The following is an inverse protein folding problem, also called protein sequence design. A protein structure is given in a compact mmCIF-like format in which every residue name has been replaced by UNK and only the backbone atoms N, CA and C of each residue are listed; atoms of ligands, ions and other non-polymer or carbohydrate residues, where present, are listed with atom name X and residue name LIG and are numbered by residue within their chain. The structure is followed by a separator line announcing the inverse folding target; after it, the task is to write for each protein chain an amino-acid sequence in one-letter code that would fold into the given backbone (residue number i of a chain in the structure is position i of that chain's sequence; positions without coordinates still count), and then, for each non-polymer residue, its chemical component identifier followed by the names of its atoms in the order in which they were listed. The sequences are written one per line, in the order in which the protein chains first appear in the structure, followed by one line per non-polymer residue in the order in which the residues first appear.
data_IF_298681024994
#
_entry.id   IF_298681024994
#
_cell.length_a   1.000
_cell.length_b   1.000
_cell.length_c   1.000
_cell.angle_alpha   90.00
_cell.angle_beta   90.00
_cell.angle_gamma   90.00
#
_symmetry.space_group_name_H-M   'P 1'
#
loop_
_entity.id
_entity.type
_entity.pdbx_description
1 polymer ?
#
# COMPACT_ATOMS: atom_id res chain seq x y z
N UNK A 1 46.50 -54.76 19.53
CA UNK A 1 45.92 -53.81 17.69
C UNK A 1 44.79 -53.40 17.83
N UNK A 2 44.30 -52.09 18.81
CA UNK A 2 43.36 -51.34 18.37
C UNK A 2 42.61 -50.77 17.45
N UNK A 3 41.54 -51.23 16.58
CA UNK A 3 40.80 -50.37 15.34
C UNK A 3 40.36 -49.75 15.93
N UNK A 4 39.94 -48.30 15.29
CA UNK A 4 39.48 -47.08 15.74
C UNK A 4 38.29 -46.83 14.15
N UNK A 5 37.53 -47.22 14.43
CA UNK A 5 35.88 -47.34 14.09
C UNK A 5 36.30 -45.34 13.73
N UNK A 6 36.08 -44.98 12.71
CA UNK A 6 35.93 -43.79 12.73
C UNK A 6 34.16 -43.34 11.53
N UNK A 7 33.32 -43.27 12.26
CA UNK A 7 31.91 -43.08 11.99
C UNK A 7 31.87 -41.68 11.74
N UNK A 8 31.81 -41.47 9.93
CA UNK A 8 31.88 -40.41 9.57
C UNK A 8 30.10 -40.11 9.55
N UNK A 9 29.55 -39.03 10.37
CA UNK A 9 28.01 -38.18 10.32
C UNK A 9 28.23 -37.71 9.17
N UNK A 10 27.41 -38.13 8.03
CA UNK A 10 26.92 -37.30 6.77
C UNK A 10 25.69 -36.71 7.61
N UNK A 11 25.71 -35.34 7.91
CA UNK A 11 24.52 -34.22 7.69
C UNK A 11 23.95 -34.07 6.58
N UNK A 12 22.94 -34.55 6.06
CA UNK A 12 21.83 -33.82 5.22
C UNK A 12 21.72 -32.43 5.01
N UNK A 13 22.31 -31.89 4.19
CA UNK A 13 22.33 -30.64 4.21
C UNK A 13 21.08 -30.71 3.16
N UNK A 14 19.94 -30.14 3.95
CA UNK A 14 19.03 -29.62 3.17
C UNK A 14 19.27 -28.47 2.29
N UNK A 15 19.32 -28.80 1.00
CA UNK A 15 18.67 -28.00 0.21
C UNK A 15 17.64 -27.24 0.27
N UNK A 16 17.17 -26.31 1.10
CA UNK A 16 15.78 -25.69 0.39
C UNK A 16 15.82 -25.08 -1.26
N UNK A 17 15.54 -26.03 -1.98
CA UNK A 17 15.42 -25.99 -3.31
C UNK A 17 14.04 -24.72 -2.91
N UNK A 18 14.46 -23.28 -3.13
CA UNK A 18 13.63 -22.38 -3.79
C UNK A 18 12.48 -22.89 -4.88
N UNK A 19 11.58 -23.87 -4.80
CA UNK A 19 10.98 -24.16 -6.14
C UNK A 19 9.96 -22.99 -6.62
N UNK A 20 11.30 -22.01 -7.39
CA UNK A 20 10.25 -20.74 -8.44
C UNK A 20 9.44 -21.58 -9.21
N UNK A 21 7.97 -21.17 -8.99
CA UNK A 21 7.27 -21.70 -9.73
C UNK A 21 6.93 -20.95 -10.89
N UNK A 22 7.67 -21.57 -11.79
CA UNK A 22 7.39 -21.22 -13.63
C UNK A 22 6.27 -21.42 -13.68
N UNK A 23 5.63 -20.30 -13.77
CA UNK A 23 4.18 -19.48 -14.46
C UNK A 23 4.84 -19.40 -15.57
N UNK A 24 4.31 -20.88 -16.59
CA UNK A 24 4.14 -20.96 -18.07
C UNK A 24 3.13 -19.89 -18.33
N UNK A 25 3.68 -18.59 -18.69
CA UNK A 25 2.17 -17.69 -19.92
C UNK A 25 2.10 -18.58 -20.33
N UNK A 26 0.84 -18.72 -20.55
CA UNK A 26 0.60 -19.44 -21.88
C UNK A 26 -0.21 -18.44 -22.86
N UNK A 27 0.26 -17.29 -22.87
CA UNK A 27 0.24 -16.30 -23.70
C UNK A 27 1.72 -16.21 -24.20
N UNK A 28 1.69 -16.67 -25.93
CA UNK A 28 2.70 -16.84 -26.60
C UNK A 28 3.65 -15.49 -25.93
N UNK A 29 5.03 -15.12 -25.65
CA UNK A 29 5.87 -13.99 -25.00
C UNK A 29 5.88 -13.27 -26.22
N UNK A 30 5.29 -12.79 -27.20
CA UNK A 30 6.29 -11.43 -27.79
C UNK A 30 6.17 -10.48 -26.70
N UNK A 31 7.33 -10.55 -25.66
CA UNK A 31 7.60 -9.23 -25.19
C UNK A 31 7.94 -7.79 -26.02
N UNK A 32 6.43 -6.92 -26.07
CA UNK A 32 6.24 -6.07 -27.08
C UNK A 32 6.79 -4.93 -26.51
N UNK A 33 8.77 -4.16 -25.96
CA UNK A 33 9.07 -3.08 -25.40
C UNK A 33 9.09 -3.22 -23.70
N UNK A 34 8.49 -4.69 -23.57
CA UNK A 34 8.28 -4.83 -21.84
C UNK A 34 9.63 -5.80 -21.27
N UNK A 35 10.09 -5.83 -20.91
CA UNK A 35 10.93 -7.15 -20.13
C UNK A 35 10.79 -7.01 -18.57
N UNK A 36 10.73 -8.57 -18.49
CA UNK A 36 10.17 -8.78 -17.25
C UNK A 36 11.27 -9.03 -16.39
N UNK A 37 11.91 -8.21 -15.14
CA UNK A 37 13.14 -8.28 -14.74
C UNK A 37 13.06 -9.61 -13.51
N UNK A 38 11.91 -9.80 -12.61
CA UNK A 38 11.38 -10.52 -11.37
C UNK A 38 10.36 -10.71 -11.18
N UNK A 39 9.83 -11.98 -10.36
CA UNK A 39 8.88 -11.93 -10.30
C UNK A 39 8.89 -12.58 -8.43
N UNK A 40 8.13 -11.74 -7.74
CA UNK A 40 8.47 -12.55 -6.19
C UNK A 40 6.78 -13.24 -5.95
N UNK A 41 6.23 -14.24 -4.90
CA UNK A 41 4.90 -14.70 -4.89
C UNK A 41 5.44 -14.97 -3.48
N UNK A 42 5.40 -14.54 -2.43
CA UNK A 42 4.93 -14.87 -0.79
C UNK A 42 4.13 -14.65 -0.25
N UNK A 43 2.92 -14.32 -0.73
CA UNK A 43 1.58 -13.92 -0.39
C UNK A 43 0.44 -15.18 -0.77
N UNK A 44 0.04 -14.89 -0.21
CA UNK A 44 -1.90 -15.52 -0.77
C UNK A 44 -2.57 -15.03 -1.57
N UNK A 45 -2.26 -13.47 -1.44
CA UNK A 45 -3.53 -12.75 -2.44
C UNK A 45 -2.68 -11.07 -2.36
N UNK A 46 -2.81 -10.57 -3.02
CA UNK A 46 -2.63 -9.36 -3.36
C UNK A 46 -3.26 -7.84 -3.88
N UNK A 47 -3.22 -6.84 -3.52
CA UNK A 47 -4.22 -5.92 -4.39
C UNK A 47 -3.40 -4.56 -4.89
N UNK A 48 -3.18 -3.93 -4.17
CA UNK A 48 -2.85 -2.34 -4.86
C UNK A 48 -1.28 -2.75 -4.73
N UNK A 49 -0.06 -2.13 -5.36
CA UNK A 49 1.10 -1.82 -5.55
C UNK A 49 0.91 -0.10 -5.93
N UNK A 50 2.03 0.05 -5.08
CA UNK A 50 2.90 2.01 -5.27
C UNK A 50 4.08 1.71 -5.04
N UNK A 51 4.48 3.16 -6.30
CA UNK A 51 6.14 3.03 -6.23
C UNK A 51 6.25 3.79 -5.57
N UNK A 52 7.67 4.45 -4.60
CA UNK A 52 8.15 4.94 -4.15
C UNK A 52 9.38 5.11 -4.23
N UNK A 53 10.53 6.28 -4.07
CA UNK A 53 12.03 6.83 -4.51
C UNK A 53 12.21 7.51 -3.11
N UNK A 54 12.99 6.55 -2.61
CA UNK A 54 13.57 6.89 -0.95
C UNK A 54 14.80 8.31 -1.32
N UNK A 55 15.09 8.95 -0.82
CA UNK A 55 16.25 9.89 -0.08
C UNK A 55 17.59 9.80 -1.05
N UNK A 56 17.28 8.52 -0.67
CA UNK A 56 18.99 7.58 -1.81
C UNK A 56 18.89 7.02 -2.75
N UNK A 57 17.88 7.42 -3.34
CA UNK A 57 17.65 7.55 -5.21
C UNK A 57 17.11 5.83 -5.61
N UNK A 58 17.14 5.02 -4.03
CA UNK A 58 16.48 3.57 -4.45
C UNK A 58 15.01 3.82 -4.63
N UNK A 59 14.33 2.94 -5.42
CA UNK A 59 13.13 2.71 -6.12
C UNK A 59 12.41 1.69 -5.14
N UNK A 60 11.26 1.76 -4.17
CA UNK A 60 10.91 0.86 -3.21
C UNK A 60 9.39 0.55 -3.79
N UNK A 61 8.73 -0.58 -4.62
CA UNK A 61 7.89 -1.35 -4.38
C UNK A 61 6.88 -1.15 -3.08
N UNK A 62 5.74 -0.37 -2.70
CA UNK A 62 4.62 -1.00 -1.30
C UNK A 62 4.04 -1.47 -2.23
N UNK A 63 3.49 -2.79 -1.17
CA UNK A 63 2.62 -4.05 -2.23
C UNK A 63 1.18 -4.14 -0.81
N UNK A 64 0.34 -3.83 -1.23
CA UNK A 64 -0.97 -4.53 -0.43
C UNK A 64 -0.88 -5.96 -0.30
N UNK A 65 -1.00 -6.70 0.27
CA UNK A 65 -1.63 -7.91 0.61
C UNK A 65 -3.03 -8.19 1.74
N UNK A 66 -3.70 -9.39 1.60
CA UNK A 66 -4.97 -9.50 2.50
C UNK A 66 -4.33 -9.06 3.60
N UNK A 67 -3.17 -9.30 4.14
CA UNK A 67 -3.23 -9.21 5.60
C UNK A 67 -2.00 -8.27 6.15
N UNK A 68 -1.40 -7.43 5.56
CA UNK A 68 -0.98 -6.16 5.58
C UNK A 68 -0.14 -5.28 4.44
N UNK A 69 0.74 -4.76 4.50
CA UNK A 69 1.64 -3.83 3.37
C UNK A 69 2.68 -4.39 3.76
N UNK A 70 3.62 -4.98 2.39
CA UNK A 70 5.19 -5.24 2.35
C UNK A 70 5.52 -3.93 1.48
N UNK A 71 6.63 -3.90 1.96
CA UNK A 71 7.61 -3.24 1.28
C UNK A 71 8.99 -3.63 0.89
N UNK A 72 9.33 -3.36 -0.46
CA UNK A 72 10.32 -4.35 -1.51
C UNK A 72 11.40 -2.99 -1.91
N UNK A 73 12.60 -2.87 -1.61
CA UNK A 73 13.70 -2.16 -1.74
C UNK A 73 14.00 -3.09 -3.40
N UNK A 74 14.02 -2.18 -4.32
CA UNK A 74 14.47 -2.54 -5.94
C UNK A 74 15.97 -1.66 -5.80
N UNK A 75 16.92 -1.84 -5.39
CA UNK A 75 18.23 -1.63 -5.28
C UNK A 75 18.62 -2.31 -6.47
N UNK A 76 18.59 -3.68 -6.46
CA UNK A 76 18.65 -4.95 -8.02
C UNK A 76 17.10 -4.93 -8.01
N UNK A 77 16.37 -4.65 -9.21
CA UNK A 77 14.82 -4.74 -9.49
C UNK A 77 15.22 -6.59 -9.88
N UNK A 78 16.43 -6.93 -10.53
CA UNK A 78 16.59 -8.34 -10.51
C UNK A 78 16.20 -9.09 -9.28
N UNK A 79 16.31 -9.01 -8.26
CA UNK A 79 16.28 -9.00 -6.98
C UNK A 79 15.82 -8.84 -6.00
N UNK A 80 14.59 -8.36 -5.95
CA UNK A 80 13.81 -7.55 -5.01
C UNK A 80 13.63 -7.78 -3.60
N UNK A 81 14.28 -7.32 -2.64
CA UNK A 81 14.50 -7.53 -0.82
C UNK A 81 13.23 -7.24 -0.58
N UNK A 82 12.43 -7.67 0.09
CA UNK A 82 11.59 -7.29 1.93
C UNK A 82 12.33 -6.81 2.69
N UNK A 83 12.41 -5.18 3.11
CA UNK A 83 12.73 -4.76 3.92
C UNK A 83 11.83 -4.50 5.07
N UNK A 84 10.43 -4.84 5.21
CA UNK A 84 9.21 -4.97 6.08
C UNK A 84 8.08 -5.47 5.76
N UNK A 85 7.33 -5.55 6.46
CA UNK A 85 6.16 -6.29 6.30
C UNK A 85 5.45 -5.87 7.95
N UNK A 86 4.05 -4.62 7.26
CA UNK A 86 3.74 -4.56 8.10
C UNK A 86 2.12 -4.76 8.09
N UNK A 87 1.80 -5.43 9.14
CA UNK A 87 0.64 -6.68 9.96
C UNK A 87 -0.43 -5.55 9.64
N UNK A 88 -1.69 -5.89 9.28
CA UNK A 88 -3.00 -5.03 9.43
C UNK A 88 -3.96 -5.97 9.69
N UNK A 89 -5.54 -5.43 9.43
CA UNK A 89 -6.89 -5.83 8.99
C UNK A 89 -6.72 -6.83 8.18
N UNK A 90 -7.56 -8.37 8.23
CA UNK A 90 -7.90 -8.90 6.91
C UNK A 90 -8.73 -7.79 5.92
N UNK A 91 -7.95 -7.29 4.68
CA UNK A 91 -8.73 -7.18 3.77
C UNK A 91 -8.48 -7.07 2.27
N UNK A 92 -9.00 -7.17 1.12
CA UNK A 92 -9.20 -7.69 0.20
C UNK A 92 -8.52 -6.55 -0.98
N UNK A 93 -8.77 -5.69 -0.25
CA UNK A 93 -8.94 -4.12 -0.88
C UNK A 93 -7.63 -3.23 0.07
N UNK A 94 -7.09 -2.53 -0.71
CA UNK A 94 -5.94 -1.48 0.35
C UNK A 94 -5.65 -1.05 -1.06
N UNK A 95 -5.17 0.49 -0.83
CA UNK A 95 -4.89 1.82 -2.18
C UNK A 95 -3.84 2.54 -1.10
N UNK A 96 -2.78 2.61 -1.60
CA UNK A 96 -1.86 3.09 -1.94
C UNK A 96 -1.41 4.44 -2.30
N UNK A 97 -0.94 5.39 -1.88
CA UNK A 97 -0.77 6.76 -2.50
C UNK A 97 0.92 7.33 -1.61
N UNK A 98 1.76 7.92 -2.22
CA UNK A 98 2.62 9.06 -1.35
C UNK A 98 2.92 10.30 -1.25
N UNK A 99 3.16 11.29 -0.57
CA UNK A 99 3.49 12.26 -0.56
C UNK A 99 4.62 12.58 0.02
N UNK A 100 5.42 13.41 -0.14
CA UNK A 100 7.02 14.05 -0.06
C UNK A 100 7.91 12.06 0.51
N UNK A 101 8.46 11.99 2.07
CA UNK A 101 8.88 10.93 2.38
C UNK A 101 7.99 10.00 3.27
N UNK A 102 6.12 9.74 2.85
CA UNK A 102 5.90 9.61 3.63
C UNK A 102 4.52 8.61 2.50
N UNK A 103 4.40 6.90 2.81
CA UNK A 103 3.60 6.56 2.19
C UNK A 103 1.72 6.42 3.36
N UNK A 104 1.26 6.33 2.62
CA UNK A 104 -0.36 6.19 3.01
C UNK A 104 -1.42 5.50 2.16
N UNK A 105 -1.63 4.28 3.28
CA UNK A 105 -2.91 3.41 3.00
C UNK A 105 -3.85 2.89 3.77
N UNK A 106 -5.16 2.68 2.59
CA UNK A 106 -6.27 2.36 3.26
C UNK A 106 -6.51 0.95 2.97
N UNK A 107 -7.90 0.67 3.97
CA UNK A 107 -8.40 -0.82 3.97
C UNK A 107 -9.72 -0.49 3.80
N UNK A 108 -10.31 -1.17 3.56
CA UNK A 108 -11.97 -1.28 2.59
C UNK A 108 -12.44 -2.30 4.01
N UNK A 109 -11.56 -3.11 4.65
CA UNK A 109 -12.40 -4.21 5.88
C UNK A 109 -11.30 -3.64 7.08
N UNK A 110 -12.22 -3.70 8.41
CA UNK A 110 -11.75 -3.24 9.81
C UNK A 110 -11.51 -2.28 10.48
N UNK A 111 -10.73 -1.41 11.17
CA UNK A 111 -11.44 -0.46 11.38
C UNK A 111 -10.02 0.04 12.88
N UNK A 112 -9.26 0.47 11.45
CA UNK A 112 -7.38 0.30 11.79
C UNK A 112 -7.13 2.08 11.87
N UNK A 113 -7.94 2.46 10.93
CA UNK A 113 -7.85 3.86 9.97
C UNK A 113 -6.43 3.78 8.79
N UNK A 114 -6.38 4.91 8.54
CA UNK A 114 -5.28 5.33 7.46
C UNK A 114 -4.04 4.55 8.25
N UNK A 115 -3.34 3.47 7.43
CA UNK A 115 -1.94 3.24 7.92
C UNK A 115 -0.96 4.45 7.30
N UNK A 116 -0.10 5.36 7.94
CA UNK A 116 0.56 6.07 7.74
C UNK A 116 2.09 5.69 7.96
N UNK A 117 3.51 5.65 6.84
CA UNK A 117 4.35 4.67 6.75
C UNK A 117 5.54 5.92 6.26
N UNK A 118 6.45 6.24 7.51
CA UNK A 118 7.96 7.26 7.11
C UNK A 118 8.86 6.44 6.86
N UNK A 119 9.31 6.83 5.61
CA UNK A 119 10.19 5.96 4.67
C UNK A 119 11.24 7.28 4.74
N UNK A 120 11.24 8.50 5.40
CA UNK A 120 12.34 9.30 5.44
C UNK A 120 14.02 8.95 5.75
N UNK A 121 14.21 7.85 6.74
CA UNK A 121 15.29 7.49 6.93
C UNK A 121 15.25 5.83 6.51
N UNK A 122 14.43 5.46 4.88
CA UNK A 122 14.53 4.29 4.45
C UNK A 122 15.69 4.02 3.59
N UNK A 123 16.52 2.68 3.85
CA UNK A 123 16.36 1.63 4.44
C UNK A 123 16.81 1.39 5.66
N UNK A 124 17.65 2.14 6.13
CA UNK A 124 18.31 2.29 7.59
C UNK A 124 16.89 2.02 8.85
N UNK A 125 15.62 3.01 8.70
CA UNK A 125 14.66 2.60 9.54
C UNK A 125 13.45 3.02 8.66
N UNK A 126 12.35 2.54 8.73
CA UNK A 126 11.21 2.70 8.39
C UNK A 126 9.87 2.35 10.00
N UNK A 127 9.72 3.56 9.96
CA UNK A 127 8.42 3.80 10.76
C UNK A 127 7.01 4.18 10.00
N UNK A 128 5.62 3.44 11.27
CA UNK A 128 4.91 3.55 11.09
C UNK A 128 3.46 3.43 11.91
N UNK A 129 2.46 4.13 11.87
CA UNK A 129 1.31 4.04 12.14
C UNK A 129 0.08 3.65 11.91
N UNK A 130 -1.13 3.22 12.52
CA UNK A 130 -2.15 3.52 12.02
C UNK A 130 -3.01 4.11 12.87
N UNK A 131 -3.65 5.38 12.06
CA UNK A 131 -4.55 6.54 12.65
C UNK A 131 -6.28 6.39 11.71
N UNK A 132 -6.96 7.01 12.81
CA UNK A 132 -7.89 7.00 12.92
C UNK A 132 -8.57 8.37 13.15
N UNK A 133 -8.15 8.97 11.75
CA UNK A 133 -8.32 10.37 11.46
C UNK A 133 -9.86 11.09 11.80
N UNK A 134 -9.85 11.97 12.69
CA UNK A 134 -10.78 12.66 13.26
C UNK A 134 -11.35 13.34 11.67
N UNK A 135 -13.00 12.88 11.58
CA UNK A 135 -13.81 13.57 10.55
C UNK A 135 -14.93 14.27 11.15
N UNK A 136 -15.08 15.20 11.52
CA UNK A 136 -15.89 16.04 11.84
C UNK A 136 -17.12 16.80 10.71
N UNK A 137 -17.98 15.75 10.40
CA UNK A 137 -18.58 16.60 9.25
C UNK A 137 -19.95 16.31 9.50
N UNK A 138 -21.02 17.05 8.93
CA UNK A 138 -22.19 17.08 9.06
C UNK A 138 -23.24 15.80 8.86
N UNK A 139 -22.70 14.56 8.50
CA UNK A 139 -22.98 13.58 8.10
C UNK A 139 -22.37 12.54 8.97
N UNK A 140 -22.73 11.83 9.47
CA UNK A 140 -22.20 10.43 10.42
C UNK A 140 -20.44 11.34 10.62
N UNK A 141 -20.32 11.99 11.43
CA UNK A 141 -19.48 12.50 11.98
C UNK A 141 -18.94 11.39 13.12
N UNK A 142 -17.54 11.32 12.60
CA UNK A 142 -16.78 10.58 13.53
C UNK A 142 -14.98 10.14 13.48
N UNK A 143 -14.28 9.21 13.35
CA UNK A 143 -13.51 8.84 13.00
C UNK A 143 -12.97 7.88 11.78
N UNK A 144 -11.97 8.02 10.84
CA UNK A 144 -11.90 7.11 9.98
C UNK A 144 -11.71 5.69 10.49
N UNK A 145 -12.53 5.13 10.36
CA UNK A 145 -12.23 3.40 10.15
C UNK A 145 -11.33 2.54 9.26
N UNK A 146 -12.05 2.81 7.88
CA UNK A 146 -11.35 1.98 7.06
C UNK A 146 -12.44 2.69 6.12
N UNK A 147 -11.37 2.69 4.36
CA UNK A 147 -11.64 3.28 3.50
C UNK A 147 -11.24 2.76 2.08
N UNK A 148 -12.00 2.75 1.35
CA UNK A 148 -12.05 1.91 0.07
C UNK A 148 -10.43 2.83 -0.97
N UNK A 149 -10.66 4.02 -1.27
CA UNK A 149 -9.70 4.49 -2.05
C UNK A 149 -9.02 5.75 -1.49
N UNK A 150 -8.29 6.03 -2.02
CA UNK A 150 -7.06 7.47 -1.49
C UNK A 150 -6.85 8.10 -2.50
N UNK A 151 -6.57 9.35 -2.83
CA UNK A 151 -6.13 10.21 -3.66
C UNK A 151 -4.73 10.78 -2.69
N UNK A 152 -3.54 11.55 -3.50
CA UNK A 152 -2.67 12.55 -2.65
C UNK A 152 -2.56 14.10 -4.25
N UNK A 153 -2.79 14.80 -4.08
CA UNK A 153 -2.95 15.90 -5.31
C UNK A 153 -1.77 16.23 -4.94
N UNK A 154 -1.32 16.94 -6.26
CA UNK A 154 0.23 18.21 -6.33
C UNK A 154 0.76 19.04 -5.19
N UNK A 155 -0.47 19.45 -4.44
CA UNK A 155 -0.56 20.39 -3.47
C UNK A 155 0.08 19.91 -2.30
N UNK A 156 -0.41 18.38 -2.05
CA UNK A 156 -0.28 17.73 -1.23
C UNK A 156 -1.65 17.43 -0.02
N UNK A 157 -2.66 17.65 -0.54
CA UNK A 157 -4.28 17.55 0.15
C UNK A 157 -4.19 16.25 -0.40
N UNK A 158 -4.75 15.02 1.06
CA UNK A 158 -4.93 13.40 0.70
C UNK A 158 -6.74 13.56 0.43
N UNK A 159 -7.32 12.78 0.23
CA UNK A 159 -8.60 12.77 -0.51
C UNK A 159 -8.90 11.37 -0.40
N UNK A 160 -9.78 11.32 0.72
CA UNK A 160 -10.34 9.28 1.15
C UNK A 160 -11.78 9.33 0.82
N UNK A 161 -11.95 8.34 -0.26
CA UNK A 161 -13.27 8.07 0.01
C UNK A 161 -13.75 6.37 0.02
N UNK A 162 -15.07 6.43 -0.03
CA UNK A 162 -15.82 5.03 1.14
C UNK A 162 -15.62 4.71 1.94
N UNK A 163 -15.02 6.35 2.94
CA UNK A 163 -15.09 5.93 4.60
C UNK A 163 -16.27 5.96 5.03
N UNK A 164 -16.15 5.51 6.17
CA UNK A 164 -17.49 5.42 6.89
C UNK A 164 -18.00 6.55 7.21
N UNK A 165 -16.98 7.68 7.96
CA UNK A 165 -17.83 8.89 8.01
C UNK A 165 -18.14 9.74 6.92
N UNK A 166 -18.83 10.20 6.42
CA UNK A 166 -19.28 11.15 5.59
C UNK A 166 -20.24 9.93 4.45
N UNK A 167 -21.17 9.19 4.85
CA UNK A 167 -21.66 8.44 4.07
C UNK A 167 -21.19 7.82 2.97
N UNK A 168 -19.78 7.86 2.97
CA UNK A 168 -18.66 7.46 2.05
C UNK A 168 -18.31 8.16 1.27
N UNK A 169 -18.92 9.48 1.41
CA UNK A 169 -18.10 10.44 0.37
C UNK A 169 -16.90 10.97 0.36
N UNK A 170 -16.13 12.20 -0.15
CA UNK A 170 -14.78 12.23 0.22
C UNK A 170 -14.42 13.26 1.03
N UNK A 171 -13.26 13.10 1.95
CA UNK A 171 -12.66 13.41 2.91
C UNK A 171 -11.36 14.30 2.59
N UNK A 172 -11.11 14.98 2.98
CA UNK A 172 -9.71 15.87 2.82
C UNK A 172 -9.20 16.44 3.71
N UNK A 173 -7.66 15.97 3.60
CA UNK A 173 -6.92 16.10 4.96
C UNK A 173 -5.48 16.19 4.04
N UNK A 174 -5.22 17.78 4.98
CA UNK A 174 -3.69 18.19 4.93
C UNK A 174 -2.47 17.72 5.34
N UNK A 175 -1.87 17.50 4.46
CA UNK A 175 -0.19 16.64 4.75
C UNK A 175 0.66 17.61 5.29
N UNK A 176 0.73 19.05 4.83
CA UNK A 176 1.86 19.47 4.79
C UNK A 176 2.26 20.45 6.16
N UNK A 177 1.77 20.35 7.00
CA UNK A 177 2.08 20.69 8.49
C UNK A 177 2.82 20.00 9.27
N UNK A 178 1.94 18.67 9.32
CA UNK A 178 2.53 17.42 9.37
C UNK A 178 2.17 16.24 9.05
N UNK A 179 3.10 16.10 8.14
CA UNK A 179 2.54 14.40 7.54
C UNK A 179 2.51 12.67 8.05
N UNK A 180 3.00 13.14 9.43
CA UNK A 180 2.69 11.78 10.91
C UNK A 180 1.25 11.86 10.86
N UNK A 181 0.34 13.50 11.32
CA UNK A 181 -0.57 13.73 11.89
C UNK A 181 -1.54 14.70 10.38
N UNK A 182 -1.96 13.82 9.44
CA UNK A 182 -2.82 14.93 8.76
C UNK A 182 -4.14 15.47 9.31
N UNK A 183 -4.49 16.53 8.84
CA UNK A 183 -5.81 17.46 9.09
C UNK A 183 -6.38 17.71 8.50
N UNK A 184 -8.06 17.64 8.99
CA UNK A 184 -9.02 17.51 8.40
C UNK A 184 -9.37 18.99 7.84
N UNK A 185 -9.62 19.25 6.56
CA UNK A 185 -9.94 20.15 5.96
C UNK A 185 -10.97 20.83 5.24
N UNK A 186 -11.76 19.12 4.97
CA UNK A 186 -13.58 19.48 4.44
C UNK A 186 -13.50 17.91 4.04
N UNK A 187 -14.84 18.23 3.10
CA UNK A 187 -15.43 16.74 2.74
C UNK A 187 -16.16 17.53 1.53
N UNK A 188 -16.35 16.22 0.79
CA UNK A 188 -17.63 16.66 -0.39
C UNK A 188 -18.88 15.90 0.04
N UNK A 189 -19.87 16.08 -1.08
CA UNK A 189 -21.39 15.68 -0.66
C UNK A 189 -21.05 14.29 -0.51
N UNK A 190 -22.24 13.72 0.78
CA UNK A 190 -22.29 13.04 1.58
C UNK A 190 -22.72 11.83 0.53
N UNK A 191 -22.52 11.50 -0.65
CA UNK A 191 -22.82 10.52 -1.48
C UNK A 191 -21.29 9.64 -1.52
N UNK A 192 -21.33 8.10 -1.40
CA UNK A 192 -20.68 7.56 -1.56
C UNK A 192 -19.87 7.73 -2.78
N UNK A 193 -18.43 7.70 -2.34
CA UNK A 193 -17.34 7.57 -3.52
C UNK A 193 -16.43 6.66 -3.84
N UNK A 194 -16.80 5.93 -4.51
CA UNK A 194 -15.79 4.70 -5.06
C UNK A 194 -14.52 4.67 -4.94
N UNK A 195 -14.02 5.84 -5.99
CA UNK A 195 -12.98 6.49 -6.94
C UNK A 195 -12.79 7.45 -6.69
N UNK A 196 -11.27 8.69 -6.18
CA UNK A 196 -11.91 10.19 -6.74
C UNK A 196 -10.25 9.99 -6.98
N UNK A 197 -10.08 11.43 -8.30
CA UNK A 197 -8.95 11.84 -8.63
C UNK A 197 -9.03 13.61 -8.50
N UNK A 198 -8.05 13.84 -8.40
CA UNK A 198 -7.88 15.34 -8.08
C UNK A 198 -6.81 15.70 -8.76
N UNK A 199 -6.86 17.07 -9.51
CA UNK A 199 -5.96 17.69 -10.38
C UNK A 199 -6.28 19.16 -10.52
N UNK A 200 -5.36 20.21 -10.22
CA UNK A 200 -5.65 21.77 -10.66
C UNK A 200 -6.87 21.81 -9.67
N UNK A 201 -7.30 21.90 -8.28
CA UNK A 201 -7.85 21.98 -7.85
C UNK A 201 -9.38 21.48 -7.86
N UNK A 202 -9.22 20.70 -8.69
CA UNK A 202 -10.70 19.90 -8.99
C UNK A 202 -11.36 18.35 -9.00
N UNK A 203 -11.65 18.02 -8.30
CA UNK A 203 -11.93 16.62 -7.53
C UNK A 203 -13.12 15.79 -8.89
N UNK A 204 -12.56 14.96 -9.05
CA UNK A 204 -13.57 14.10 -10.02
C UNK A 204 -13.73 12.93 -9.06
N UNK A 205 -14.93 12.21 -8.78
CA UNK A 205 -15.83 11.47 -7.87
C UNK A 205 -16.62 10.38 -8.88
N UNK A 206 -16.07 9.22 -8.70
CA UNK A 206 -17.00 8.03 -9.32
C UNK A 206 -18.30 7.42 -8.17
N UNK A 207 -19.40 7.79 -8.29
CA UNK A 207 -20.83 7.64 -7.29
C UNK A 207 -21.28 6.48 -7.73
N UNK A 208 -20.21 5.68 -7.85
CA UNK A 208 -20.93 4.39 -8.39
C UNK A 208 -22.41 3.86 -8.53
N UNK A 209 -23.15 4.02 -6.86
CA UNK A 209 -24.34 3.26 -6.43
C UNK A 209 -24.79 4.81 -6.93
N UNK A 210 -24.59 5.78 -7.17
CA UNK A 210 -25.71 6.56 -7.94
C UNK A 210 -25.88 6.01 -9.16
N UNK A 211 -24.92 5.98 -9.59
CA UNK A 211 -25.02 5.47 -11.29
C UNK A 211 -23.89 6.79 -12.12
N UNK A 212 -23.65 7.79 -11.18
CA UNK A 212 -22.92 8.84 -11.58
C UNK A 212 -21.37 9.69 -11.68
N UNK A 213 -20.82 10.43 -12.02
CA UNK A 213 -19.67 11.59 -11.75
C UNK A 213 -20.00 12.44 -11.32
N UNK A 214 -19.25 12.97 -10.58
CA UNK A 214 -19.29 14.53 -9.93
C UNK A 214 -17.95 15.03 -10.33
N UNK A 215 -18.28 16.34 -10.39
CA UNK A 215 -16.64 17.66 -10.54
C UNK A 215 -17.31 18.34 -9.15
N UNK A 216 -15.95 18.90 -8.35
CA UNK A 216 -16.19 19.56 -7.00
C UNK A 216 -14.82 20.47 -7.65
#
# INVERSE_FOLDING_TARGET
MKKWLFFILAFPTFLLSQDVVKYQNNYGSTDINLKRLSQTDEYSQYNDIWGFVGKDGIEYAILGTTTGTAIYSLKDPKIPKRDTFIPGNTSIWRDMKSYKNHVYATADQGNQGVLIINMTEAPSKITFKYSRLPAPTSVNPGNVGNCHNLWIDEKGFMYLSGCSPQSGGVLIYDLNVNPDEPTFVGAADAVYSHDNYVRNDTLYSAEIYAGIFSVY
#
